data_IF_244211490508
#
_entry.id   IF_244211490508
#
_cell.length_a   1.000
_cell.length_b   1.000
_cell.length_c   1.000
_cell.angle_alpha   90.00
_cell.angle_beta   90.00
_cell.angle_gamma   90.00
#
_symmetry.space_group_name_H-M   'P 1'
#
loop_
_entity.id
_entity.type
_entity.pdbx_description
1 polymer ?
#
# COMPACT_ATOMS: atom_id res chain seq x y z
N UNK A 1 5.09 -29.80 58.11
CA UNK A 1 5.91 -29.69 56.64
C UNK A 1 6.87 -28.73 57.76
N UNK A 2 8.07 -28.69 57.56
CA UNK A 2 9.44 -28.42 57.86
C UNK A 2 9.15 -26.67 56.97
N UNK A 3 9.23 -25.33 57.27
CA UNK A 3 9.17 -24.27 56.96
C UNK A 3 10.33 -23.87 56.70
N UNK A 4 10.54 -24.09 55.29
CA UNK A 4 11.92 -23.65 54.07
C UNK A 4 12.12 -22.17 54.68
N UNK A 5 13.61 -21.73 54.80
CA UNK A 5 13.96 -20.74 55.43
C UNK A 5 14.44 -19.93 54.23
N UNK A 6 13.34 -18.71 54.23
CA UNK A 6 13.58 -17.89 53.05
C UNK A 6 14.63 -17.40 52.73
N UNK A 7 16.02 -16.94 53.56
CA UNK A 7 16.78 -17.14 53.40
C UNK A 7 17.87 -17.92 52.25
N UNK A 8 17.21 -19.02 52.98
CA UNK A 8 17.92 -20.20 51.78
C UNK A 8 17.29 -20.12 50.99
N UNK A 9 16.50 -19.89 50.44
CA UNK A 9 15.96 -19.63 49.01
C UNK A 9 16.02 -18.09 48.53
N UNK A 10 16.23 -17.52 48.89
CA UNK A 10 17.29 -16.33 48.04
C UNK A 10 18.67 -16.64 47.54
N UNK A 11 19.54 -17.09 48.68
CA UNK A 11 20.62 -17.84 48.35
C UNK A 11 20.85 -18.64 47.09
N UNK A 12 19.79 -19.22 46.82
CA UNK A 12 19.89 -20.42 46.09
C UNK A 12 19.69 -19.82 44.62
N UNK A 13 18.21 -18.75 44.79
CA UNK A 13 18.26 -18.09 43.90
C UNK A 13 19.27 -17.27 43.30
N UNK A 14 19.65 -16.13 43.93
CA UNK A 14 21.13 -15.47 43.70
C UNK A 14 22.01 -16.30 43.02
N UNK A 15 22.19 -17.45 43.26
CA UNK A 15 23.63 -18.71 42.89
C UNK A 15 22.90 -19.18 41.75
N UNK A 16 21.63 -19.37 41.28
CA UNK A 16 21.29 -19.51 39.89
C UNK A 16 21.36 -18.32 39.01
N UNK A 17 20.56 -17.08 39.48
CA UNK A 17 21.26 -16.11 38.71
C UNK A 17 22.21 -15.99 38.37
N UNK A 18 23.40 -16.12 39.20
CA UNK A 18 25.05 -15.22 39.40
C UNK A 18 25.41 -16.38 38.08
N UNK A 19 24.74 -17.90 37.67
CA UNK A 19 24.85 -18.93 36.83
C UNK A 19 24.79 -18.55 35.04
N UNK A 20 23.62 -18.39 35.52
CA UNK A 20 22.63 -17.89 34.09
C UNK A 20 23.25 -16.69 33.38
N UNK A 21 23.35 -16.03 34.27
CA UNK A 21 24.22 -14.32 34.30
C UNK A 21 25.71 -14.92 33.45
N UNK A 22 26.10 -15.95 33.95
CA UNK A 22 28.24 -16.30 33.33
C UNK A 22 27.84 -17.36 32.22
N UNK A 23 26.39 -17.57 32.33
CA UNK A 23 26.52 -18.62 30.95
C UNK A 23 26.02 -17.26 29.84
N UNK A 24 25.20 -16.83 29.78
CA UNK A 24 25.00 -15.90 29.17
C UNK A 24 25.94 -15.21 28.57
N UNK A 25 26.55 -14.39 29.01
CA UNK A 25 27.61 -13.59 28.90
C UNK A 25 28.79 -14.26 28.47
N UNK A 26 28.91 -15.66 28.53
CA UNK A 26 29.83 -16.41 27.58
C UNK A 26 29.14 -16.83 25.83
N UNK A 27 28.38 -16.99 25.84
CA UNK A 27 27.48 -16.89 25.00
C UNK A 27 27.50 -15.49 24.11
N UNK A 28 27.93 -15.52 23.23
CA UNK A 28 28.69 -14.23 22.06
C UNK A 28 27.01 -13.95 21.62
N UNK A 29 25.81 -13.83 22.06
CA UNK A 29 24.68 -13.23 20.90
C UNK A 29 24.65 -12.65 19.94
N UNK A 30 24.58 -13.19 18.40
CA UNK A 30 24.49 -12.40 17.54
C UNK A 30 23.80 -11.16 17.99
N UNK A 31 24.41 -9.96 18.14
CA UNK A 31 23.96 -8.57 18.22
C UNK A 31 22.60 -8.79 16.97
N UNK A 32 21.60 -8.35 17.66
CA UNK A 32 20.11 -8.63 16.87
C UNK A 32 20.29 -7.09 15.60
N UNK A 33 21.33 -7.59 14.46
CA UNK A 33 20.84 -6.13 13.26
C UNK A 33 19.20 -6.48 13.04
N UNK A 34 18.53 -5.24 13.37
CA UNK A 34 18.08 -5.21 13.19
C UNK A 34 18.09 -5.50 11.20
N UNK A 35 17.47 -5.85 10.28
CA UNK A 35 17.86 -5.96 8.80
C UNK A 35 16.83 -4.81 8.36
N UNK A 36 17.71 -4.04 8.19
CA UNK A 36 17.92 -2.78 7.32
C UNK A 36 18.65 -2.84 6.00
N UNK A 37 17.62 -3.40 5.59
CA UNK A 37 17.96 -3.96 4.11
C UNK A 37 18.45 -2.70 2.98
N UNK A 38 19.85 -2.53 2.92
CA UNK A 38 20.66 -1.63 1.88
C UNK A 38 22.02 -2.29 1.49
N UNK A 39 21.97 -3.31 0.33
CA UNK A 39 23.00 -3.56 -0.19
C UNK A 39 23.54 -2.27 -0.83
N UNK A 40 24.34 -1.60 0.02
CA UNK A 40 25.42 -0.94 -1.15
C UNK A 40 26.69 -0.92 -0.98
N UNK A 41 27.82 -2.02 -1.43
CA UNK A 41 28.92 -1.92 -1.10
C UNK A 41 29.77 -1.13 -1.58
N UNK A 42 30.48 -0.50 -0.93
CA UNK A 42 31.41 0.61 -1.28
C UNK A 42 32.62 0.43 -0.06
N UNK A 43 34.17 -0.31 -0.43
CA UNK A 43 35.12 -0.12 0.49
C UNK A 43 35.52 1.40 0.62
N UNK A 44 35.42 1.49 1.94
CA UNK A 44 35.88 2.39 2.37
C UNK A 44 35.75 2.86 4.41
N UNK A 45 36.85 2.64 5.48
CA UNK A 45 36.38 2.40 6.70
C UNK A 45 36.62 4.39 7.09
N UNK A 46 35.46 4.49 6.68
CA UNK A 46 35.05 5.76 8.03
C UNK A 46 33.79 5.72 8.72
N UNK A 47 34.17 5.02 10.05
CA UNK A 47 33.02 4.63 11.04
C UNK A 47 32.21 5.59 11.00
N UNK A 48 31.22 5.58 10.04
CA UNK A 48 30.08 6.80 10.46
C UNK A 48 29.78 6.06 12.01
N UNK A 49 29.72 7.54 12.74
CA UNK A 49 28.65 7.64 13.68
C UNK A 49 27.46 7.52 13.17
N UNK A 50 26.25 6.94 14.31
CA UNK A 50 25.01 6.93 14.46
C UNK A 50 24.67 8.48 14.33
N UNK A 51 23.77 8.95 13.01
CA UNK A 51 23.45 10.68 12.90
C UNK A 51 22.78 10.72 14.22
N UNK A 52 22.11 10.09 15.05
CA UNK A 52 21.79 10.55 16.28
C UNK A 52 22.55 11.32 17.35
N UNK A 53 23.95 10.72 17.53
CA UNK A 53 24.68 11.05 18.05
C UNK A 53 25.81 12.13 17.84
N UNK A 54 25.62 13.18 17.17
CA UNK A 54 26.47 14.03 16.67
C UNK A 54 25.56 15.68 17.50
N UNK A 55 26.20 16.28 18.67
CA UNK A 55 25.88 17.19 19.35
C UNK A 55 26.07 18.18 18.99
N UNK A 56 26.05 18.30 17.39
CA UNK A 56 25.76 19.86 16.75
C UNK A 56 24.60 20.20 16.24
N UNK A 57 23.42 19.40 16.40
CA UNK A 57 21.94 19.05 16.21
C UNK A 57 21.25 20.28 16.86
N UNK A 58 21.56 21.49 17.11
CA UNK A 58 20.48 22.52 17.83
C UNK A 58 19.51 21.92 17.35
N UNK A 59 18.55 20.82 18.27
CA UNK A 59 17.24 20.53 18.20
C UNK A 59 16.64 22.26 18.95
N UNK A 60 15.45 22.37 18.30
CA UNK A 60 14.44 23.39 19.04
C UNK A 60 14.10 23.11 20.21
N UNK A 61 14.44 24.11 20.82
CA UNK A 61 14.30 24.20 22.51
C UNK A 61 12.69 24.15 23.25
N UNK A 62 11.84 24.88 22.42
CA UNK A 62 10.80 25.18 22.73
C UNK A 62 9.84 25.13 20.82
N UNK A 63 8.48 24.97 21.20
CA UNK A 63 7.76 25.00 20.11
C UNK A 63 7.79 26.57 19.84
N UNK A 64 7.56 27.33 20.11
CA UNK A 64 7.68 28.51 19.38
C UNK A 64 8.98 29.29 18.74
N UNK A 65 10.11 28.63 18.98
CA UNK A 65 11.53 28.41 18.26
C UNK A 65 11.66 27.44 17.27
N UNK A 66 10.64 26.21 17.15
CA UNK A 66 10.53 25.73 15.84
C UNK A 66 10.06 26.62 14.98
N UNK A 67 8.72 27.01 15.32
CA UNK A 67 7.42 27.63 14.33
C UNK A 67 8.46 29.19 14.13
N UNK A 68 8.96 29.62 14.75
CA UNK A 68 10.07 30.71 13.96
C UNK A 68 10.89 30.56 13.08
N UNK A 69 11.47 29.06 13.14
CA UNK A 69 12.38 28.63 12.76
C UNK A 69 12.20 27.79 11.30
N UNK A 70 11.10 27.47 11.13
CA UNK A 70 10.25 27.07 10.05
C UNK A 70 9.50 28.25 9.29
N UNK A 71 8.94 29.20 9.94
CA UNK A 71 8.34 30.05 8.88
C UNK A 71 10.10 30.92 8.35
N UNK A 72 11.57 31.51 9.14
CA UNK A 72 12.07 31.86 8.42
C UNK A 72 12.47 31.04 7.03
N UNK A 73 12.35 29.61 7.50
CA UNK A 73 12.80 28.52 6.01
C UNK A 73 12.07 28.89 5.06
N UNK A 74 10.39 29.09 5.41
CA UNK A 74 9.52 29.55 4.36
C UNK A 74 9.80 30.38 3.74
N UNK A 75 10.54 31.64 4.30
CA UNK A 75 10.24 33.02 3.76
C UNK A 75 11.74 32.89 2.96
N UNK A 76 12.52 32.36 3.02
CA UNK A 76 14.18 32.21 2.07
C UNK A 76 13.64 32.12 0.66
N UNK A 77 13.75 32.91 -0.40
CA UNK A 77 14.13 33.07 -1.64
C UNK A 77 15.27 32.08 -1.62
N UNK A 78 14.27 30.72 -2.53
CA UNK A 78 15.67 29.93 -3.01
C UNK A 78 16.12 30.87 -4.67
N UNK A 79 17.78 30.85 -4.63
CA UNK A 79 18.38 31.24 -6.01
C UNK A 79 17.67 30.18 -7.32
N UNK A 80 18.03 30.47 -8.54
CA UNK A 80 17.75 30.03 -9.09
C UNK A 80 18.32 28.35 -9.79
N UNK A 81 19.49 28.43 -9.14
CA UNK A 81 20.06 27.21 -8.85
C UNK A 81 19.65 26.31 -7.48
N UNK A 82 19.19 26.84 -6.56
CA UNK A 82 18.59 26.03 -5.60
C UNK A 82 16.71 25.88 -6.15
N UNK A 83 16.32 26.53 -6.44
CA UNK A 83 15.07 25.77 -7.30
C UNK A 83 15.46 24.98 -8.23
N UNK A 84 15.89 24.83 -8.64
CA UNK A 84 16.21 23.83 -9.62
C UNK A 84 16.51 22.14 -8.87
N UNK A 85 17.51 22.70 -7.59
CA UNK A 85 17.67 21.57 -6.58
C UNK A 85 16.40 21.18 -6.25
N UNK A 86 15.68 22.25 -5.57
CA UNK A 86 14.25 21.63 -4.92
C UNK A 86 13.13 20.90 -5.68
N UNK A 87 13.27 21.24 -7.14
CA UNK A 87 12.35 20.55 -7.79
C UNK A 87 13.16 19.08 -8.10
N UNK A 88 14.20 18.80 -8.64
CA UNK A 88 14.57 17.64 -8.67
C UNK A 88 14.64 16.65 -7.24
N UNK A 89 14.89 17.33 -6.05
CA UNK A 89 13.96 16.92 -4.93
C UNK A 89 13.21 16.18 -4.31
N UNK A 90 11.70 16.91 -4.70
CA UNK A 90 10.35 16.92 -5.15
C UNK A 90 10.05 16.06 -6.09
N UNK A 91 11.06 15.76 -6.76
CA UNK A 91 10.61 14.83 -7.99
C UNK A 91 10.64 13.53 -7.41
N UNK A 92 11.87 13.51 -6.95
CA UNK A 92 12.88 12.24 -6.32
C UNK A 92 11.90 11.61 -4.84
N UNK A 93 10.93 12.73 -4.03
CA UNK A 93 10.44 12.57 -3.21
C UNK A 93 9.11 11.87 -3.63
N UNK A 94 8.61 12.33 -5.46
CA UNK A 94 7.41 11.72 -5.37
C UNK A 94 7.74 10.41 -6.02
N UNK A 95 8.47 10.49 -6.30
CA UNK A 95 8.83 9.10 -7.24
C UNK A 95 9.04 7.90 -5.80
N UNK A 96 9.33 8.31 -5.02
CA UNK A 96 10.19 7.55 -3.93
C UNK A 96 8.48 6.81 -3.31
N UNK A 97 7.78 7.81 -3.26
CA UNK A 97 6.32 7.96 -2.57
C UNK A 97 5.28 6.74 -3.06
N UNK A 98 5.46 7.19 -4.83
CA UNK A 98 4.73 6.30 -5.64
C UNK A 98 5.74 5.09 -5.68
N UNK A 99 6.49 4.81 -5.59
CA UNK A 99 6.91 3.35 -5.23
C UNK A 99 6.76 2.84 -4.51
N UNK A 100 6.43 3.46 -3.42
CA UNK A 100 6.53 3.03 -1.88
C UNK A 100 4.37 2.77 -1.75
N UNK A 101 4.01 3.35 -2.74
CA UNK A 101 2.48 3.05 -2.48
C UNK A 101 2.28 2.19 -3.49
N UNK A 102 2.94 1.77 -4.67
CA UNK A 102 2.74 0.53 -5.36
C UNK A 102 3.28 -0.87 -5.01
N UNK A 103 4.66 -0.61 -4.06
CA UNK A 103 4.58 -1.88 -3.79
C UNK A 103 3.65 -2.41 -1.96
N UNK A 104 3.14 -1.04 -1.68
CA UNK A 104 2.22 -1.69 -0.33
C UNK A 104 0.93 -1.94 -1.33
N UNK A 105 0.66 -1.88 -2.68
CA UNK A 105 -0.44 -2.02 -3.37
C UNK A 105 -0.35 -3.51 -4.08
N UNK A 106 0.77 -4.02 -4.11
CA UNK A 106 0.85 -5.14 -5.33
C UNK A 106 1.96 -6.31 -4.33
N UNK A 107 0.84 -7.37 -4.39
CA UNK A 107 1.04 -8.27 -3.98
C UNK A 107 0.08 -9.54 -4.38
N UNK A 108 -0.46 -9.22 -6.03
CA UNK A 108 -1.27 -10.43 -6.64
C UNK A 108 -0.64 -10.67 -7.44
N UNK A 109 -0.20 -11.81 -8.27
CA UNK A 109 0.95 -12.69 -9.51
C UNK A 109 -0.52 -12.57 -10.17
N UNK A 110 -0.60 -11.40 -11.83
CA UNK A 110 -1.53 -12.01 -12.56
C UNK A 110 -0.84 -12.18 -13.71
N UNK A 111 -1.07 -13.52 -14.23
CA UNK A 111 -0.42 -13.50 -15.31
C UNK A 111 -1.93 -13.60 -16.49
N UNK A 112 -1.18 -12.92 -17.23
CA UNK A 112 -1.54 -12.35 -18.85
C UNK A 112 -1.25 -12.92 -19.47
N UNK A 113 -2.49 -14.00 -20.47
CA UNK A 113 -2.54 -14.69 -21.27
C UNK A 113 -2.28 -13.57 -22.85
N UNK A 114 -1.56 -13.48 -23.81
CA UNK A 114 -1.43 -12.77 -24.89
C UNK A 114 -1.81 -13.25 -25.89
N UNK A 115 -2.63 -13.41 -26.01
CA UNK A 115 -3.10 -13.75 -28.13
C UNK A 115 -2.62 -12.67 -28.80
N UNK A 116 -1.24 -13.24 -29.41
CA UNK A 116 -1.10 -12.79 -31.13
C UNK A 116 -0.98 -13.54 -31.94
N UNK A 117 -2.17 -13.61 -32.75
CA UNK A 117 -1.89 -14.52 -33.96
C UNK A 117 -0.85 -13.40 -35.01
N UNK A 118 0.15 -14.30 -35.39
CA UNK A 118 0.64 -14.13 -37.01
C UNK A 118 1.81 -14.79 -37.55
N UNK A 119 1.78 -15.91 -38.47
CA UNK A 119 2.03 -15.93 -39.68
C UNK A 119 3.68 -17.11 -38.96
N UNK A 120 3.13 -18.59 -39.77
CA UNK A 120 4.19 -19.58 -40.09
C UNK A 120 5.40 -19.34 -41.26
N UNK A 121 6.39 -18.93 -40.83
CA UNK A 121 7.43 -19.21 -42.37
C UNK A 121 7.95 -20.00 -42.04
N UNK A 122 8.07 -21.58 -43.35
CA UNK A 122 8.86 -22.92 -42.42
C UNK A 122 9.87 -22.29 -42.84
N UNK A 123 11.40 -23.06 -42.03
CA UNK A 123 12.57 -23.64 -41.91
C UNK A 123 12.86 -24.51 -41.45
N UNK A 124 13.50 -25.64 -42.00
CA UNK A 124 13.68 -26.64 -40.85
C UNK A 124 14.92 -26.54 -40.97
N UNK A 125 15.43 -26.61 -39.78
CA UNK A 125 16.76 -27.12 -38.70
C UNK A 125 16.96 -27.64 -37.42
N UNK A 126 17.47 -28.62 -37.36
CA UNK A 126 17.85 -29.27 -36.58
C UNK A 126 18.85 -28.46 -36.00
N UNK A 127 19.12 -28.55 -34.21
CA UNK A 127 20.29 -28.51 -33.27
C UNK A 127 19.52 -28.08 -31.98
N UNK A 128 19.78 -29.20 -31.18
CA UNK A 128 19.54 -30.38 -29.73
C UNK A 128 20.77 -28.59 -28.91
N UNK A 129 20.33 -27.75 -29.13
CA UNK A 129 20.88 -26.60 -27.80
C UNK A 129 19.55 -26.20 -26.72
N UNK A 130 19.28 -27.06 -25.64
CA UNK A 130 18.46 -26.33 -24.83
C UNK A 130 18.52 -25.09 -24.19
N UNK A 131 17.59 -24.36 -24.93
CA UNK A 131 17.17 -23.04 -24.35
C UNK A 131 16.62 -23.25 -22.91
N UNK A 132 17.44 -23.12 -22.17
CA UNK A 132 17.23 -22.87 -20.60
C UNK A 132 16.41 -21.29 -20.52
N UNK A 133 15.15 -21.32 -20.65
CA UNK A 133 14.56 -20.14 -19.45
C UNK A 133 15.00 -19.89 -18.17
N UNK A 134 14.90 -19.15 -17.75
CA UNK A 134 15.71 -18.75 -16.49
C UNK A 134 14.80 -18.17 -15.33
N UNK A 135 13.59 -19.12 -16.06
CA UNK A 135 12.47 -18.58 -15.16
C UNK A 135 11.45 -19.52 -14.33
N UNK A 136 11.45 -20.72 -15.41
CA UNK A 136 11.30 -21.96 -14.81
C UNK A 136 12.12 -23.56 -15.36
N UNK A 137 12.79 -23.53 -14.13
CA UNK A 137 13.24 -25.16 -14.39
C UNK A 137 12.52 -25.94 -13.15
N UNK A 138 11.71 -26.69 -13.63
CA UNK A 138 10.64 -27.37 -13.02
C UNK A 138 11.62 -29.08 -12.73
N UNK A 139 11.73 -29.05 -11.75
CA UNK A 139 12.74 -30.97 -11.81
C UNK A 139 11.56 -31.23 -11.60
N UNK A 140 11.88 -32.27 -12.77
CA UNK A 140 10.87 -33.33 -12.85
C UNK A 140 11.07 -34.88 -11.82
N UNK A 141 11.06 -34.57 -10.61
CA UNK A 141 11.65 -35.31 -9.46
C UNK A 141 11.58 -35.58 -8.43
N UNK A 142 11.12 -34.44 -7.78
CA UNK A 142 10.81 -34.14 -6.11
C UNK A 142 9.48 -33.41 -6.07
N UNK A 143 8.99 -34.38 -4.58
CA UNK A 143 8.20 -33.97 -4.25
C UNK A 143 7.05 -32.52 -4.42
N UNK A 144 6.02 -33.11 -5.15
CA UNK A 144 4.41 -32.60 -5.07
C UNK A 144 4.67 -31.96 -3.25
N UNK A 145 5.10 -30.55 -3.30
CA UNK A 145 4.86 -30.02 -1.87
C UNK A 145 3.07 -30.03 -1.83
N UNK A 146 2.72 -30.30 -0.44
CA UNK A 146 1.02 -30.61 0.12
C UNK A 146 0.73 -29.22 -0.35
N UNK A 147 0.53 -28.68 -1.27
CA UNK A 147 -0.38 -27.43 -1.08
C UNK A 147 -1.26 -27.51 -0.20
N UNK A 148 -1.38 -27.39 0.93
CA UNK A 148 -2.34 -26.91 1.54
C UNK A 148 -3.64 -26.58 0.37
N UNK A 149 -5.19 -26.78 0.90
CA UNK A 149 -6.22 -26.66 0.12
C UNK A 149 -5.84 -24.86 0.37
N UNK A 150 -6.74 -24.37 -1.00
CA UNK A 150 -6.53 -22.65 -1.11
C UNK A 150 -7.49 -21.81 -0.05
N UNK A 151 -7.16 -21.73 0.78
CA UNK A 151 -7.84 -20.58 1.42
C UNK A 151 -8.91 -19.59 0.88
N UNK A 152 -9.99 -19.35 0.67
CA UNK A 152 -10.42 -18.07 -0.16
C UNK A 152 -10.06 -17.27 0.18
N UNK A 153 -9.66 -16.49 -1.16
CA UNK A 153 -8.62 -14.79 -1.34
C UNK A 153 -9.83 -13.99 -0.62
N UNK A 154 -11.20 -14.06 -0.78
CA UNK A 154 -11.90 -13.59 -1.25
C UNK A 154 -13.13 -13.66 0.07
N UNK A 155 -13.15 -12.70 0.66
CA UNK A 155 -13.84 -12.49 2.65
C UNK A 155 -15.22 -13.01 2.36
N UNK A 156 -15.88 -12.55 0.76
CA UNK A 156 -17.25 -12.79 0.75
C UNK A 156 -17.56 -14.18 0.80
N UNK A 157 -16.90 -15.41 0.00
CA UNK A 157 -17.06 -16.32 -0.29
C UNK A 157 -16.43 -17.28 1.04
N UNK A 158 -15.47 -16.74 1.57
CA UNK A 158 -14.84 -17.01 3.17
C UNK A 158 -16.38 -17.55 4.01
N UNK A 159 -17.27 -15.97 4.42
CA UNK A 159 -18.17 -15.39 5.45
C UNK A 159 -19.37 -16.53 4.46
N UNK A 160 -19.48 -17.43 3.79
CA UNK A 160 -20.42 -17.81 2.99
C UNK A 160 -20.22 -19.40 3.15
N UNK A 161 -18.85 -19.71 2.72
CA UNK A 161 -18.54 -21.05 3.23
C UNK A 161 -18.59 -21.15 4.58
N UNK A 162 -18.40 -20.33 5.21
CA UNK A 162 -18.45 -20.47 7.16
C UNK A 162 -20.32 -20.48 8.02
N UNK A 163 -20.69 -20.07 6.60
CA UNK A 163 -22.78 -20.21 6.92
C UNK A 163 -23.09 -21.37 6.75
N UNK A 164 -22.45 -21.80 5.26
CA UNK A 164 -23.31 -23.05 4.24
C UNK A 164 -22.23 -24.04 5.88
N UNK A 165 -21.54 -24.09 6.14
CA UNK A 165 -20.92 -24.95 7.46
C UNK A 165 -21.69 -24.98 8.18
N UNK A 166 -22.29 -24.01 8.90
CA UNK A 166 -23.00 -24.03 10.45
C UNK A 166 -24.32 -24.20 10.02
N UNK A 167 -24.84 -23.69 8.54
CA UNK A 167 -26.18 -23.93 8.47
C UNK A 167 -26.34 -25.60 8.02
N UNK A 168 -25.69 -26.72 7.27
CA UNK A 168 -25.30 -27.94 7.60
C UNK A 168 -25.17 -28.81 8.99
N UNK A 169 -24.49 -28.10 9.79
CA UNK A 169 -24.37 -28.65 11.14
C UNK A 169 -25.75 -28.69 12.17
N UNK A 170 -26.33 -27.12 11.57
CA UNK A 170 -27.76 -26.94 12.29
C UNK A 170 -28.45 -28.01 11.65
N UNK A 171 -28.68 -28.01 10.61
CA UNK A 171 -29.71 -29.11 9.58
C UNK A 171 -29.50 -30.46 10.24
N UNK A 172 -27.98 -30.98 10.82
CA UNK A 172 -27.97 -32.08 11.10
C UNK A 172 -28.43 -32.56 12.77
N UNK A 173 -28.33 -31.40 13.62
CA UNK A 173 -28.92 -30.91 15.05
C UNK A 173 -30.10 -31.26 14.95
N UNK A 174 -31.06 -30.86 13.84
CA UNK A 174 -32.74 -30.66 13.66
C UNK A 174 -33.18 -31.81 13.66
N UNK A 175 -32.17 -33.02 12.40
CA UNK A 175 -32.34 -34.54 12.21
C UNK A 175 -32.81 -34.65 13.00
N UNK A 176 -32.16 -34.66 14.36
CA UNK A 176 -31.82 -36.09 15.65
C UNK A 176 -30.61 -36.37 15.49
N UNK A 177 -29.45 -35.76 14.54
CA UNK A 177 -28.06 -36.91 14.70
C UNK A 177 -27.25 -35.80 15.11
N UNK A 178 -27.42 -35.19 16.23
CA UNK A 178 -26.51 -34.68 17.04
C UNK A 178 -25.36 -34.72 17.03
N UNK A 179 -24.68 -36.06 17.55
CA UNK A 179 -23.71 -36.68 17.65
C UNK A 179 -22.81 -36.70 16.33
N UNK A 180 -23.32 -37.19 15.02
CA UNK A 180 -22.45 -36.69 14.37
C UNK A 180 -22.36 -35.25 13.70
N UNK A 181 -23.43 -34.30 14.16
CA UNK A 181 -22.95 -33.22 13.85
C UNK A 181 -21.87 -32.58 15.05
N UNK A 182 -21.40 -32.98 15.78
CA UNK A 182 -20.28 -32.69 16.85
C UNK A 182 -19.23 -33.34 16.87
N UNK A 183 -19.16 -34.57 16.09
CA UNK A 183 -18.12 -35.50 15.46
C UNK A 183 -17.88 -34.58 14.20
N UNK A 184 -18.43 -34.15 13.04
CA UNK A 184 -18.09 -32.84 12.17
C UNK A 184 -17.23 -32.19 12.66
N UNK A 185 -18.17 -31.16 13.75
CA UNK A 185 -17.21 -29.85 14.17
C UNK A 185 -16.10 -29.96 15.01
N UNK A 186 -15.99 -31.14 15.48
CA UNK A 186 -14.80 -31.39 16.16
C UNK A 186 -13.60 -31.97 15.03
N UNK A 187 -13.24 -32.86 13.92
CA UNK A 187 -13.53 -33.26 12.81
C UNK A 187 -12.92 -31.19 12.00
N UNK A 188 -13.62 -30.88 11.83
CA UNK A 188 -13.21 -29.55 10.88
C UNK A 188 -12.48 -28.58 12.01
N UNK A 189 -12.42 -28.39 13.38
CA UNK A 189 -11.73 -28.03 14.32
C UNK A 189 -10.57 -28.33 14.20
N UNK A 190 -9.94 -29.97 14.36
CA UNK A 190 -8.93 -30.25 14.05
C UNK A 190 -8.27 -30.28 12.81
N UNK A 191 -9.15 -30.58 11.98
CA UNK A 191 -8.72 -30.00 10.74
C UNK A 191 -8.11 -28.09 10.41
N UNK A 192 -8.74 -27.69 10.58
CA UNK A 192 -8.21 -26.20 11.14
C UNK A 192 -6.96 -25.96 11.99
N UNK A 193 -7.04 -26.43 12.72
CA UNK A 193 -5.70 -26.67 13.95
C UNK A 193 -4.62 -26.97 13.23
N UNK A 194 -4.70 -28.17 12.22
CA UNK A 194 -3.57 -28.76 11.52
C UNK A 194 -2.79 -27.95 10.54
N UNK A 195 -4.08 -27.44 10.06
CA UNK A 195 -3.71 -26.59 9.00
C UNK A 195 -3.05 -24.90 9.11
N UNK A 196 -3.63 -24.65 10.30
CA UNK A 196 -2.45 -23.15 10.88
C UNK A 196 -1.19 -23.89 11.55
N UNK A 197 -1.11 -25.32 12.06
CA UNK A 197 0.22 -25.61 12.23
C UNK A 197 1.15 -25.72 11.13
N UNK A 198 0.67 -25.91 10.58
CA UNK A 198 0.65 -26.17 8.84
C UNK A 198 1.38 -25.04 8.38
N UNK A 199 1.20 -23.93 8.68
CA UNK A 199 1.43 -22.37 7.97
C UNK A 199 0.47 -21.61 7.22
N UNK A 200 -0.73 -22.74 7.30
CA UNK A 200 -1.93 -21.92 6.24
C UNK A 200 -2.63 -20.84 6.83
N UNK A 201 -2.95 -20.10 5.97
CA UNK A 201 -3.19 -18.81 6.74
C UNK A 201 -5.05 -19.18 6.33
N UNK A 202 -5.80 -19.43 7.29
CA UNK A 202 -7.27 -19.79 8.14
C UNK A 202 -7.65 -18.64 8.49
N UNK A 203 -8.91 -18.57 7.43
CA UNK A 203 -9.34 -16.92 7.65
C UNK A 203 -11.09 -17.47 8.36
N UNK A 204 -11.33 -17.94 9.31
CA UNK A 204 -12.27 -18.59 9.59
C UNK A 204 -13.44 -17.51 10.67
N UNK A 205 -12.70 -16.67 10.78
CA UNK A 205 -12.96 -15.45 12.04
C UNK A 205 -14.42 -14.25 11.14
N UNK A 206 -15.64 -14.61 11.69
CA UNK A 206 -16.95 -14.35 11.26
C UNK A 206 -16.68 -12.73 11.38
N UNK A 207 -16.54 -11.63 12.45
CA UNK A 207 -16.31 -10.64 12.38
C UNK A 207 -15.51 -9.62 11.87
N UNK A 208 -14.02 -10.29 11.44
CA UNK A 208 -13.48 -10.22 10.59
C UNK A 208 -13.12 -10.20 9.37
N UNK A 209 -14.07 -11.03 8.90
CA UNK A 209 -14.81 -11.09 7.49
C UNK A 209 -15.66 -9.95 7.57
N UNK A 210 -16.49 -9.99 8.05
CA UNK A 210 -17.54 -8.88 8.09
C UNK A 210 -17.06 -7.49 8.13
N UNK A 211 -16.01 -7.06 8.64
CA UNK A 211 -14.97 -5.96 8.86
C UNK A 211 -14.25 -5.39 7.49
N UNK A 212 -13.61 -6.35 7.21
CA UNK A 212 -12.93 -6.05 6.21
C UNK A 212 -14.13 -6.13 4.55
N UNK A 213 -14.96 -6.68 4.67
CA UNK A 213 -16.27 -6.63 3.31
C UNK A 213 -16.68 -5.08 3.51
N UNK A 214 -17.28 -4.48 4.82
CA UNK A 214 -16.69 -2.79 4.81
C UNK A 214 -16.13 -2.14 4.73
N UNK A 215 -15.22 -2.43 5.04
CA UNK A 215 -13.63 -1.67 4.67
C UNK A 215 -13.56 -1.58 2.98
N UNK A 216 -13.61 -2.84 2.42
CA UNK A 216 -13.85 -3.14 0.79
C UNK A 216 -15.13 -2.05 0.34
N UNK A 217 -16.02 -2.16 0.89
CA UNK A 217 -17.00 -1.20 0.42
C UNK A 217 -16.75 0.47 1.02
N UNK A 218 -16.60 0.49 1.78
CA UNK A 218 -16.04 2.16 1.98
C UNK A 218 -14.82 2.36 1.53
N UNK A 219 -14.16 1.64 0.96
CA UNK A 219 -13.06 2.34 -0.49
C UNK A 219 -13.45 2.26 -1.83
N UNK A 220 -14.16 1.48 -1.95
CA UNK A 220 -15.33 1.45 -3.25
C UNK A 220 -16.16 2.74 -3.42
N UNK A 221 -16.77 2.96 -2.21
CA UNK A 221 -17.41 4.20 -1.97
C UNK A 221 -16.58 5.88 -1.97
N UNK A 222 -15.54 5.49 -1.33
CA UNK A 222 -14.34 7.07 -1.41
C UNK A 222 -14.01 6.98 -2.66
N UNK A 223 -13.82 5.71 -3.60
CA UNK A 223 -12.84 5.71 -5.27
C UNK A 223 -14.86 6.18 -6.02
N UNK A 224 -15.48 5.82 -5.77
CA UNK A 224 -16.67 6.43 -6.54
C UNK A 224 -16.57 7.96 -6.44
N UNK A 225 -16.77 8.63 -5.61
CA UNK A 225 -16.90 9.90 -4.99
C UNK A 225 -15.99 10.34 -5.66
N UNK A 226 -14.84 10.46 -5.82
CA UNK A 226 -13.36 11.13 -6.10
C UNK A 226 -14.00 10.93 -7.76
N UNK A 227 -13.64 9.92 -8.19
CA UNK A 227 -14.42 10.02 -9.71
C UNK A 227 -15.47 10.93 -10.32
N UNK A 228 -16.69 10.48 -9.41
CA UNK A 228 -17.76 11.78 -9.56
C UNK A 228 -17.10 13.29 -9.57
N UNK A 229 -16.46 13.49 -8.19
CA UNK A 229 -15.87 14.73 -8.14
C UNK A 229 -14.90 14.95 -9.51
N UNK A 230 -14.14 14.45 -9.80
CA UNK A 230 -13.17 14.28 -11.19
C UNK A 230 -14.21 15.06 -12.64
N UNK A 231 -15.15 13.92 -12.30
CA UNK A 231 -16.05 14.28 -13.99
C UNK A 231 -16.54 15.61 -13.56
N UNK A 232 -17.12 16.00 -12.27
CA UNK A 232 -18.08 17.52 -11.82
C UNK A 232 -16.97 18.23 -12.56
N UNK A 233 -15.70 18.13 -12.07
CA UNK A 233 -14.72 19.58 -12.42
C UNK A 233 -14.42 19.57 -13.75
N UNK A 234 -14.01 18.71 -14.91
CA UNK A 234 -13.84 18.38 -16.29
C UNK A 234 -15.03 18.82 -17.06
N UNK A 235 -16.35 18.25 -16.16
CA UNK A 235 -17.64 19.40 -16.84
C UNK A 235 -17.55 20.73 -16.81
N UNK A 236 -17.24 21.01 -15.63
CA UNK A 236 -17.34 22.38 -14.93
C UNK A 236 -16.46 23.56 -15.13
N UNK A 237 -15.24 22.91 -15.60
CA UNK A 237 -13.81 23.74 -16.74
C UNK A 237 -14.42 23.58 -17.90
N UNK A 238 -14.92 22.44 -18.73
CA UNK A 238 -15.16 22.70 -20.00
C UNK A 238 -16.47 23.64 -20.09
N UNK A 239 -17.81 23.57 -19.34
CA UNK A 239 -18.06 24.70 -19.28
C UNK A 239 -17.90 26.27 -19.04
N UNK A 240 -16.84 26.88 -18.27
CA UNK A 240 -16.28 27.75 -18.36
C UNK A 240 -15.43 28.31 -18.96
N UNK A 241 -14.61 27.44 -19.66
CA UNK A 241 -13.81 27.64 -20.70
C UNK A 241 -14.64 28.09 -21.81
N UNK A 242 -16.23 27.39 -22.23
CA UNK A 242 -16.70 27.80 -22.91
C UNK A 242 -17.37 29.14 -22.99
N UNK A 243 -18.24 29.43 -21.54
CA UNK A 243 -18.67 30.58 -21.14
C UNK A 243 -17.89 31.78 -21.32
N UNK A 244 -16.53 31.38 -21.40
CA UNK A 244 -15.60 32.49 -21.37
C UNK A 244 -15.50 33.14 -23.04
N UNK A 245 -15.41 31.78 -23.75
CA UNK A 245 -15.59 31.89 -25.28
C UNK A 245 -16.50 32.69 -25.71
N UNK A 246 -17.57 32.28 -25.44
CA UNK A 246 -18.98 33.05 -25.74
C UNK A 246 -19.14 34.61 -25.38
N UNK A 247 -19.05 34.49 -24.32
CA UNK A 247 -19.01 35.76 -23.71
C UNK A 247 -17.72 37.24 -24.46
N UNK A 248 -16.71 36.55 -24.83
CA UNK A 248 -14.99 37.21 -25.70
C UNK A 248 -16.64 37.23 -26.68
N UNK A 249 -16.97 36.08 -27.24
CA UNK A 249 -17.45 36.66 -29.11
C UNK A 249 -18.55 37.69 -28.55
N UNK A 250 -19.06 37.44 -27.83
CA UNK A 250 -20.52 38.72 -27.23
C UNK A 250 -19.97 40.45 -27.62
N UNK A 251 -18.98 39.91 -26.71
CA UNK A 251 -17.96 41.57 -26.28
C UNK A 251 -17.16 42.19 -27.34
N UNK A 252 -16.61 41.12 -27.92
CA UNK A 252 -16.08 41.51 -30.09
C UNK A 252 -17.04 41.89 -30.40
N UNK A 253 -18.44 41.11 -30.71
CA UNK A 253 -19.76 41.77 -31.40
C UNK A 253 -20.30 42.96 -30.94
N UNK A 254 -20.35 43.63 -29.79
CA UNK A 254 -20.79 44.59 -29.51
C UNK A 254 -19.90 45.05 -29.46
N UNK A 255 -18.35 45.76 -29.29
CA UNK A 255 -17.65 46.36 -29.80
C UNK A 255 -17.52 46.86 -31.32
N UNK A 256 -17.57 46.08 -32.22
CA UNK A 256 -18.00 46.22 -33.01
C UNK A 256 -19.13 46.87 -33.73
N UNK A 257 -20.17 46.94 -32.99
CA UNK A 257 -21.37 47.32 -33.27
C UNK A 257 -21.12 49.14 -32.79
N UNK A 258 -20.75 48.95 -31.20
CA UNK A 258 -20.08 50.48 -30.96
C UNK A 258 -18.93 51.24 -31.92
N UNK A 259 -18.04 50.77 -32.07
CA UNK A 259 -17.27 51.17 -33.58
C UNK A 259 -17.84 51.02 -34.61
N UNK A 260 -18.80 51.14 -35.14
CA UNK A 260 -19.81 51.45 -35.94
C UNK A 260 -20.66 52.53 -35.77
N UNK A 261 -21.12 52.63 -34.75
CA UNK A 261 -21.79 53.44 -34.18
C UNK A 261 -21.14 55.17 -33.95
N UNK A 262 -20.06 54.82 -33.34
CA UNK A 262 -18.72 55.63 -33.25
C UNK A 262 -18.23 56.84 -34.38
N UNK A 263 -18.37 56.26 -35.77
CA UNK A 263 -17.85 56.31 -37.18
C UNK A 263 -18.67 56.54 -37.40
N UNK A 264 -20.49 56.26 -37.86
CA UNK A 264 -21.46 57.34 -37.95
C UNK A 264 -21.66 58.71 -37.16
N UNK A 265 -21.02 58.74 -36.05
CA UNK A 265 -21.72 59.83 -35.43
C UNK A 265 -20.34 61.26 -35.82
N UNK A 266 -19.43 60.13 -35.88
CA UNK A 266 -17.85 61.01 -36.36
C UNK A 266 -18.31 61.80 -37.41
N UNK A 267 -18.65 61.44 -38.50
CA UNK A 267 -19.41 61.70 -40.13
C UNK A 267 -20.75 62.29 -40.40
N UNK A 268 -21.39 62.73 -38.77
CA UNK A 268 -22.53 63.63 -39.05
C UNK A 268 -23.62 62.55 -39.56
N UNK A 269 -23.72 61.34 -39.23
CA UNK A 269 -24.91 60.27 -39.95
C UNK A 269 -25.68 59.83 -38.62
N UNK A 270 -26.59 60.59 -38.68
CA UNK A 270 -27.74 60.48 -37.57
C UNK A 270 -27.76 58.81 -37.61
N UNK A 271 -27.91 58.32 -35.92
CA UNK A 271 -27.94 57.16 -35.71
C UNK A 271 -29.41 56.73 -34.67
N UNK A 272 -30.44 56.22 -34.88
CA UNK A 272 -31.18 55.81 -33.99
C UNK A 272 -31.21 55.35 -32.66
N UNK A 273 -31.63 56.03 -31.56
CA UNK A 273 -31.49 55.95 -30.44
C UNK A 273 -30.01 56.90 -29.59
N UNK A 274 -29.75 57.94 -30.58
CA UNK A 274 -28.77 58.44 -30.13
C UNK A 274 -29.40 60.09 -30.13
N UNK A 275 -30.12 60.50 -29.38
CA UNK A 275 -31.05 61.94 -29.28
C UNK A 275 -31.84 62.01 -28.06
#
# INVERSE_FOLDING_TARGET
>A
MLPLNQDSVKNLFNKEFDFVSAVLNQVKFPERVEDSDSEESDSDKKVRKPILASDEINRAQSLDELHTRLAAIREKKYTYRGKIIKNKLQNKIKRKKKIHEKTKGEKKPNDTVEKTNEKSSKVNGTNSKAKLVFNRINFLGEQTEITAPPTSTNAKVALDEIKTKQQMYNELEKSGESDKAKELKQRDAWNNVLAKAEGVKVKDNVDLLKKTIARKERQKKVSATKWEERKNTLEKTKKEKQDKRTNNLLKKKQEKKEKIKKKAIKKGRFVPGIN
#
